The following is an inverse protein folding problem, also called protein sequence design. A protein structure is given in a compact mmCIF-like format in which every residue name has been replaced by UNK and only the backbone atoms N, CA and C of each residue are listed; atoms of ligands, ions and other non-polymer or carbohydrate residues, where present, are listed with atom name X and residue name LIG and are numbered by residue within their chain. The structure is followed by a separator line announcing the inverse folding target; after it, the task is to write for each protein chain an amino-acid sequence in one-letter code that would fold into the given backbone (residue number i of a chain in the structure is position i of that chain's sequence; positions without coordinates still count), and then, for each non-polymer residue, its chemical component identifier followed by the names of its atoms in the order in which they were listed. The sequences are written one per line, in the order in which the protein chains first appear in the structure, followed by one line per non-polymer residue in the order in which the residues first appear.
data_IF_360655383441
#
_entry.id   IF_360655383441
#
_cell.length_a   1.000
_cell.length_b   1.000
_cell.length_c   1.000
_cell.angle_alpha   90.00
_cell.angle_beta   90.00
_cell.angle_gamma   90.00
#
_symmetry.space_group_name_H-M   'P 1'
#
loop_
_entity.id
_entity.type
_entity.pdbx_description
1 polymer ?
#
# COMPACT_ATOMS: atom_id res chain seq x y z
N UNK A 1 17.35 -30.95 -17.65
CA UNK A 1 17.64 -30.05 -16.81
C UNK A 1 17.13 -28.94 -16.62
N UNK A 2 17.29 -28.08 -17.93
CA UNK A 2 17.29 -26.66 -17.95
C UNK A 2 15.15 -26.39 -18.05
N UNK A 3 14.33 -27.56 -17.64
CA UNK A 3 13.14 -26.76 -17.59
C UNK A 3 13.19 -26.90 -15.95
N UNK A 4 13.38 -27.61 -15.10
CA UNK A 4 12.98 -27.16 -13.81
C UNK A 4 13.55 -26.10 -13.66
N UNK A 5 14.77 -25.72 -13.47
CA UNK A 5 15.28 -24.06 -13.14
C UNK A 5 14.19 -23.21 -13.16
N UNK A 6 13.63 -22.90 -14.62
CA UNK A 6 12.85 -22.03 -15.13
C UNK A 6 11.01 -22.32 -14.26
N UNK A 7 10.67 -23.16 -13.96
CA UNK A 7 9.77 -23.14 -12.65
C UNK A 7 9.53 -22.98 -11.40
N UNK A 8 11.23 -22.91 -10.94
CA UNK A 8 11.54 -23.07 -9.89
C UNK A 8 11.95 -21.59 -9.86
N UNK A 9 11.97 -20.49 -10.31
CA UNK A 9 12.27 -19.43 -10.60
C UNK A 9 10.61 -18.68 -10.87
N UNK A 10 10.05 -19.01 -11.17
CA UNK A 10 8.86 -18.61 -11.34
C UNK A 10 8.29 -18.88 -10.18
N UNK A 11 8.33 -19.72 -9.49
CA UNK A 11 7.45 -20.32 -8.54
C UNK A 11 8.45 -18.74 -7.01
N UNK A 12 9.35 -19.08 -7.27
CA UNK A 12 10.10 -17.84 -6.62
C UNK A 12 9.77 -16.56 -6.79
N UNK A 13 9.33 -15.85 -7.86
CA UNK A 13 8.88 -14.27 -8.22
C UNK A 13 7.18 -14.68 -8.01
N UNK A 14 6.84 -15.76 -7.87
CA UNK A 14 5.12 -15.94 -7.55
C UNK A 14 4.92 -15.51 -5.76
N UNK A 15 6.19 -16.10 -4.92
CA UNK A 15 5.78 -16.21 -3.79
C UNK A 15 6.41 -14.74 -3.36
N UNK A 16 7.46 -14.22 -3.44
CA UNK A 16 7.53 -12.73 -3.25
C UNK A 16 6.62 -11.99 -3.32
N UNK A 17 5.85 -11.89 -4.73
CA UNK A 17 5.08 -11.13 -5.20
C UNK A 17 3.66 -11.50 -4.21
N UNK A 18 3.44 -12.88 -4.08
CA UNK A 18 2.58 -12.78 -3.22
C UNK A 18 2.97 -12.09 -1.72
N UNK A 19 4.00 -12.29 -1.03
CA UNK A 19 4.31 -11.54 0.44
C UNK A 19 3.85 -9.94 0.09
N UNK A 20 4.73 -9.49 -1.02
CA UNK A 20 4.59 -7.93 -1.30
C UNK A 20 3.01 -7.63 -1.18
N UNK A 21 1.98 -8.36 -2.01
CA UNK A 21 0.32 -7.71 -1.85
C UNK A 21 -0.09 -7.96 -0.77
N UNK A 22 0.39 -9.10 0.08
CA UNK A 22 -0.10 -9.06 1.40
C UNK A 22 0.07 -8.20 2.17
N UNK A 23 1.73 -7.44 2.44
CA UNK A 23 1.92 -5.99 2.92
C UNK A 23 0.99 -5.34 2.36
N UNK A 24 0.62 -4.85 1.13
CA UNK A 24 0.37 -3.54 0.56
C UNK A 24 -0.97 -3.62 1.12
N UNK A 25 -1.90 -4.76 1.11
CA UNK A 25 -3.07 -5.27 1.45
C UNK A 25 -3.69 -4.50 2.67
N UNK A 26 -2.57 -4.81 3.90
CA UNK A 26 -2.46 -4.38 5.26
C UNK A 26 -2.11 -3.29 5.11
N UNK A 27 -1.68 -2.51 4.47
CA UNK A 27 -0.87 -0.66 3.93
C UNK A 27 -1.98 -0.42 3.99
N UNK A 28 -2.80 -1.01 2.76
CA UNK A 28 -4.05 -0.75 2.59
C UNK A 28 -5.70 -0.50 3.42
N UNK A 29 -5.63 -1.73 4.26
CA UNK A 29 -6.55 -1.70 5.03
C UNK A 29 -6.11 -1.44 6.66
N UNK A 30 -5.02 -0.27 6.71
CA UNK A 30 -5.06 -0.12 7.98
C UNK A 30 -5.82 1.01 8.38
N UNK A 31 -5.82 1.87 7.55
CA UNK A 31 -6.69 3.45 7.33
C UNK A 31 -7.99 3.19 8.13
N UNK A 32 -8.80 1.72 7.79
CA UNK A 32 -9.89 1.32 7.88
C UNK A 32 -10.16 0.73 9.28
N UNK A 33 -9.25 0.79 9.47
CA UNK A 33 -8.84 0.03 11.40
C UNK A 33 -8.24 0.98 12.55
N UNK A 34 -7.78 1.93 11.97
CA UNK A 34 -7.10 3.21 12.47
C UNK A 34 -8.37 4.36 12.31
N UNK A 35 -9.00 4.22 13.90
CA UNK A 35 -9.87 5.61 14.39
C UNK A 35 -8.99 6.71 13.84
N UNK A 36 -9.42 7.28 12.83
CA UNK A 36 -8.64 9.11 12.81
C UNK A 36 -8.29 9.40 14.21
N UNK A 37 -8.86 9.84 14.85
CA UNK A 37 -8.84 10.74 16.19
C UNK A 37 -7.68 10.17 16.85
N UNK A 38 -7.55 8.73 16.75
CA UNK A 38 -6.21 7.89 17.59
C UNK A 38 -5.28 8.11 17.03
N UNK A 39 -5.26 7.74 16.30
CA UNK A 39 -4.01 7.87 14.96
C UNK A 39 -3.41 8.98 15.02
N UNK A 40 -4.08 10.45 14.49
CA UNK A 40 -3.45 11.77 14.46
C UNK A 40 -3.41 12.30 16.24
N UNK A 41 -3.84 12.21 16.53
CA UNK A 41 -3.25 12.57 18.27
C UNK A 41 -2.16 12.11 18.97
N UNK A 42 -2.27 10.28 19.02
CA UNK A 42 -1.23 9.61 19.11
C UNK A 42 0.03 9.83 17.72
N UNK A 43 -0.15 9.78 17.01
CA UNK A 43 1.03 10.40 16.13
C UNK A 43 1.85 12.03 17.11
N UNK A 44 2.52 12.04 17.73
CA UNK A 44 3.25 13.18 18.34
C UNK A 44 3.63 14.14 17.00
N UNK A 45 3.41 15.63 17.39
CA UNK A 45 3.98 16.81 16.41
C UNK A 45 5.32 16.22 16.14
N UNK A 46 5.00 16.27 14.45
CA UNK A 46 6.38 15.32 13.96
C UNK A 46 7.47 16.61 14.27
N UNK A 47 8.41 16.04 14.32
CA UNK A 47 10.04 16.74 15.00
C UNK A 47 9.62 17.75 13.59
N UNK A 48 9.75 17.00 12.31
CA UNK A 48 10.39 17.46 11.21
C UNK A 48 9.16 19.09 11.19
N UNK A 49 7.96 19.14 11.73
CA UNK A 49 6.96 20.07 11.70
C UNK A 49 7.51 21.35 12.88
N UNK A 50 8.07 20.35 14.26
CA UNK A 50 8.29 21.31 15.03
C UNK A 50 9.55 22.01 14.79
N UNK A 51 10.92 21.22 14.39
CA UNK A 51 11.57 21.90 13.90
C UNK A 51 12.54 22.68 12.90
N UNK A 52 11.57 22.28 11.61
CA UNK A 52 12.16 22.05 10.32
C UNK A 52 10.75 22.94 9.86
N UNK A 53 9.64 23.25 10.30
CA UNK A 53 8.54 23.73 9.89
C UNK A 53 7.90 22.78 8.62
N UNK A 54 8.45 21.81 8.25
CA UNK A 54 8.04 21.42 7.01
C UNK A 54 7.22 20.06 7.18
N UNK A 55 6.25 19.66 6.70
CA UNK A 55 5.40 18.44 6.69
C UNK A 55 6.41 17.19 6.40
N UNK A 56 6.36 16.20 7.32
CA UNK A 56 7.40 15.15 6.77
C UNK A 56 6.89 14.60 5.88
N UNK A 57 7.23 13.97 4.50
CA UNK A 57 6.42 13.03 3.41
C UNK A 57 6.15 11.88 4.00
N UNK A 58 6.13 11.11 5.12
CA UNK A 58 6.08 10.01 5.55
C UNK A 58 4.55 10.46 6.55
N UNK A 59 4.85 11.26 7.22
CA UNK A 59 3.34 11.72 8.08
C UNK A 59 2.33 12.18 7.08
N UNK A 60 2.68 13.24 6.27
CA UNK A 60 1.54 13.48 5.28
C UNK A 60 0.87 12.05 4.52
N UNK A 61 2.18 11.46 4.04
CA UNK A 61 1.73 10.04 3.21
C UNK A 61 0.47 9.12 4.19
N UNK A 62 0.82 9.24 5.51
CA UNK A 62 -0.03 8.03 6.19
C UNK A 62 -1.27 8.69 6.51
N UNK A 63 -1.43 10.55 6.33
CA UNK A 63 -2.64 11.19 6.42
C UNK A 63 -3.38 11.02 5.17
N UNK A 64 -2.71 10.89 4.41
CA UNK A 64 -3.32 11.34 3.33
C UNK A 64 -4.26 10.21 2.51
N UNK A 65 -3.40 8.48 3.48
CA UNK A 65 -4.06 7.34 2.73
C UNK A 65 -5.19 7.37 3.97
N UNK A 66 -5.05 8.16 5.39
CA UNK A 66 -6.39 7.74 5.86
C UNK A 66 -7.65 8.92 5.46
N UNK A 67 -7.04 10.37 4.70
CA UNK A 67 -8.11 10.60 4.03
C UNK A 67 -8.61 10.19 2.75
N UNK A 68 -8.01 9.69 1.92
CA UNK A 68 -8.47 8.41 0.82
C UNK A 68 -8.93 7.53 1.26
N UNK A 69 -9.45 6.80 2.51
CA UNK A 69 -10.06 5.58 2.80
C UNK A 69 -11.50 6.67 3.59
N UNK A 70 -11.47 7.71 3.88
CA UNK A 70 -12.82 8.41 3.92
C UNK A 70 -13.21 8.85 2.60
N UNK A 71 -13.01 9.09 1.66
CA UNK A 71 -12.85 9.24 -0.07
C UNK A 71 -12.55 11.02 0.12
N UNK A 72 -12.33 11.49 1.04
CA UNK A 72 -11.63 13.33 0.87
C UNK A 72 -10.16 13.35 0.10
N UNK A 73 -10.11 13.11 -1.26
CA UNK A 73 -9.06 12.94 -2.51
C UNK A 73 -8.60 14.96 -2.09
N UNK A 74 -9.09 15.52 -1.96
CA UNK A 74 -8.59 16.99 -2.20
C UNK A 74 -7.44 17.47 -0.87
N UNK A 75 -8.64 16.97 0.44
CA UNK A 75 -7.53 16.91 1.45
C UNK A 75 -6.12 15.72 1.34
N UNK A 76 -6.50 14.89 1.08
CA UNK A 76 -5.30 13.76 0.68
C UNK A 76 -4.24 14.56 -0.58
N UNK A 77 -4.36 15.44 -1.43
CA UNK A 77 -3.83 15.91 -1.88
C UNK A 77 -2.96 17.08 -1.48
N UNK A 78 -3.67 17.55 -0.48
CA UNK A 78 -2.84 19.09 0.14
C UNK A 78 -1.57 18.05 1.34
N UNK A 79 -2.57 16.95 1.73
CA UNK A 79 -0.96 16.35 2.61
C UNK A 79 0.01 15.81 2.12
N UNK A 80 -0.03 15.14 0.93
CA UNK A 80 0.82 14.50 -0.27
C UNK A 80 0.23 14.41 -1.46
N UNK A 81 0.78 14.78 -2.27
CA UNK A 81 0.21 14.76 -3.87
C UNK A 81 0.56 13.76 -4.70
N UNK A 82 1.85 12.54 -3.89
CA UNK A 82 2.11 11.26 -4.41
C UNK A 82 1.28 10.35 -3.95
N UNK A 83 0.42 10.43 -3.03
CA UNK A 83 -0.02 9.90 -2.38
C UNK A 83 -0.82 8.86 -2.87
N UNK A 84 -1.98 9.54 -3.82
CA UNK A 84 -3.02 9.43 -4.74
C UNK A 84 -2.37 8.43 -5.44
N UNK A 85 -1.62 8.87 -6.29
CA UNK A 85 -0.50 7.73 -7.42
C UNK A 85 -0.30 6.78 -6.97
N UNK A 86 0.44 6.69 -5.35
CA UNK A 86 0.78 5.79 -4.87
C UNK A 86 -0.11 4.37 -4.72
N UNK A 87 -1.31 4.76 -4.20
CA UNK A 87 -2.70 4.31 -4.03
C UNK A 87 -3.35 3.50 -5.15
N UNK A 88 -3.25 4.16 -5.46
CA UNK A 88 -3.64 3.85 -7.19
C UNK A 88 -2.71 2.73 -7.21
N UNK A 89 -1.26 2.73 -7.28
CA UNK A 89 -0.25 1.53 -7.60
C UNK A 89 -0.44 0.36 -7.05
N UNK A 90 -0.65 0.53 -5.50
CA UNK A 90 -1.23 -0.51 -4.60
C UNK A 90 -2.54 -0.93 -5.12
N UNK A 91 -3.28 -0.58 -5.05
CA UNK A 91 -4.80 -1.45 -5.50
C UNK A 91 -4.65 -1.90 -6.88
N UNK A 92 -3.87 -1.30 -7.94
CA UNK A 92 -4.05 -1.86 -9.39
C UNK A 92 -2.79 -3.74 -9.04
N UNK A 93 -1.95 -3.17 -7.81
CA UNK A 93 -0.81 -4.38 -8.00
C UNK A 93 -1.98 -5.75 -7.29
N UNK A 94 -2.88 -5.75 -6.57
CA UNK A 94 -3.36 -6.19 -5.67
C UNK A 94 -4.38 -6.68 -6.70
N UNK A 95 -5.14 -6.19 -7.68
CA UNK A 95 -6.31 -6.55 -8.63
C UNK A 95 -5.35 -7.16 -9.96
N UNK A 96 -4.31 -7.11 -9.70
CA UNK A 96 -3.76 -7.93 -11.08
C UNK A 96 -3.04 -9.15 -10.55
N UNK A 97 -2.54 -9.20 -8.90
CA UNK A 97 -2.32 -10.34 -8.64
C UNK A 97 -3.46 -11.60 -7.93
N UNK A 98 -4.64 -10.84 -7.63
CA UNK A 98 -5.42 -11.46 -7.75
C UNK A 98 -6.20 -11.88 -9.16
N UNK A 99 -5.86 -11.73 -9.96
CA UNK A 99 -6.73 -11.62 -11.32
C UNK A 99 -5.54 -12.51 -11.70
N UNK A 100 -4.51 -12.25 -11.44
CA UNK A 100 -3.29 -14.12 -12.19
C UNK A 100 -3.49 -15.23 -11.43
N UNK A 101 -3.10 -14.89 -10.11
CA UNK A 101 -3.60 -15.81 -9.07
C UNK A 101 -4.68 -16.80 -9.31
N UNK A 102 -5.96 -15.99 -9.81
CA UNK A 102 -7.46 -17.08 -10.37
C UNK A 102 -7.12 -17.45 -11.47
N UNK A 103 -6.50 -16.91 -12.44
CA UNK A 103 -6.15 -17.63 -13.84
C UNK A 103 -5.32 -18.87 -13.35
N UNK A 104 -4.35 -18.67 -12.82
CA UNK A 104 -3.23 -19.78 -12.45
C UNK A 104 -3.97 -21.00 -11.18
N UNK A 105 -4.82 -20.62 -10.77
CA UNK A 105 -5.44 -21.72 -10.06
C UNK A 105 -6.10 -22.58 -10.93
N UNK A 106 -7.10 -21.81 -11.78
CA UNK A 106 -8.37 -22.42 -12.75
C UNK A 106 -7.26 -23.16 -13.62
N UNK A 107 -6.23 -23.32 -14.51
CA UNK A 107 -5.65 -23.80 -15.05
C UNK A 107 -4.45 -25.13 -14.50
N UNK A 108 -4.63 -25.09 -13.20
CA UNK A 108 -4.06 -26.25 -12.64
C UNK A 108 -5.15 -27.41 -12.18
N UNK A 109 -6.84 -26.73 -12.34
CA UNK A 109 -7.92 -28.21 -12.15
C UNK A 109 -8.09 -28.07 -13.72
#
# INVERSE_FOLDING_TARGET
MKYSSIKERQQAYYIVWSIITIILFFILLFPFIAKDNTVLKVSPTCISVIKYHRECPMCGMTRSFIEISHCKFSSAFHYNRGSIFLYIIFLLNIVFYTVYTYKRFKNTK
#
